data_IF_180805172056
#
_entry.id   IF_180805172056
#
_cell.length_a   1.000
_cell.length_b   1.000
_cell.length_c   1.000
_cell.angle_alpha   90.00
_cell.angle_beta   90.00
_cell.angle_gamma   90.00
#
_symmetry.space_group_name_H-M   'P 1'
#
loop_
_entity.id
_entity.type
_entity.pdbx_description
1 polymer ?
#
# COMPACT_ATOMS: atom_id res chain seq x y z
N UNK A 1 -0.84 54.81 42.52
CA UNK A 1 -2.17 54.61 40.91
C UNK A 1 -1.92 53.44 40.59
N UNK A 2 -3.02 52.39 40.89
CA UNK A 2 -2.94 51.52 40.22
C UNK A 2 -3.85 51.48 38.79
N UNK A 3 -2.93 51.22 37.87
CA UNK A 3 -3.68 50.64 36.52
C UNK A 3 -4.23 49.82 36.74
N UNK A 4 -5.75 50.14 36.61
CA UNK A 4 -6.54 48.72 36.35
C UNK A 4 -6.26 48.39 34.72
N UNK A 5 -6.25 47.36 34.66
CA UNK A 5 -6.31 46.38 33.17
C UNK A 5 -7.35 46.18 32.75
N UNK A 6 -8.00 46.73 31.63
CA UNK A 6 -9.82 46.47 31.53
C UNK A 6 -9.10 45.30 30.83
N UNK A 7 -9.60 44.32 31.01
CA UNK A 7 -9.50 43.11 30.50
C UNK A 7 -10.99 43.35 29.47
N UNK A 8 -11.03 43.35 27.96
CA UNK A 8 -11.91 43.00 26.94
C UNK A 8 -12.38 41.96 26.83
N UNK A 9 -13.46 41.01 27.00
CA UNK A 9 -13.34 39.97 26.90
C UNK A 9 -14.66 39.83 24.91
N UNK A 10 -14.32 38.54 24.23
CA UNK A 10 -14.41 38.34 23.28
C UNK A 10 -16.42 38.08 23.51
N UNK A 11 -16.64 38.77 22.34
CA UNK A 11 -18.24 38.74 21.76
C UNK A 11 -18.75 37.25 21.73
N UNK A 12 -19.63 37.31 21.43
CA UNK A 12 -20.12 35.71 21.30
C UNK A 12 -20.66 35.75 19.71
N UNK A 13 -20.80 36.36 19.08
CA UNK A 13 -20.76 36.97 17.75
C UNK A 13 -19.58 36.65 17.02
N UNK A 14 -18.20 37.26 17.82
CA UNK A 14 -17.21 36.45 17.17
C UNK A 14 -16.65 35.64 16.73
N UNK A 15 -16.92 34.49 18.06
CA UNK A 15 -16.86 33.14 18.31
C UNK A 15 -17.81 32.56 17.61
N UNK A 16 -19.07 32.47 16.98
CA UNK A 16 -19.80 32.68 15.39
C UNK A 16 -19.33 32.13 14.27
N UNK A 17 -18.31 34.02 13.83
CA UNK A 17 -18.01 34.24 12.64
C UNK A 17 -17.18 32.98 12.93
N UNK A 18 -16.00 32.66 13.77
CA UNK A 18 -15.01 31.98 13.25
C UNK A 18 -14.88 30.75 13.19
N UNK A 19 -15.76 30.02 14.27
CA UNK A 19 -16.21 29.00 13.92
C UNK A 19 -17.38 28.26 12.61
N UNK A 20 -18.09 29.52 11.67
CA UNK A 20 -18.81 29.25 11.04
C UNK A 20 -17.18 29.30 9.57
N UNK A 21 -16.49 30.37 9.68
CA UNK A 21 -15.21 30.05 8.63
C UNK A 21 -14.37 28.68 8.57
N UNK A 22 -13.88 28.44 10.21
CA UNK A 22 -13.38 27.18 10.14
C UNK A 22 -14.17 26.04 9.80
N UNK A 23 -15.75 26.08 10.00
CA UNK A 23 -16.59 25.12 9.25
C UNK A 23 -16.22 24.63 7.99
N UNK A 24 -16.51 25.94 7.49
CA UNK A 24 -16.29 25.88 5.90
C UNK A 24 -15.14 25.80 4.81
N UNK A 25 -14.22 26.25 5.65
CA UNK A 25 -12.74 25.60 5.11
C UNK A 25 -12.90 24.29 5.76
N UNK A 26 -12.57 23.89 6.85
CA UNK A 26 -12.84 22.19 7.17
C UNK A 26 -13.29 21.15 6.11
N UNK A 27 -14.83 22.11 5.68
CA UNK A 27 -15.56 21.14 4.47
C UNK A 27 -14.91 21.03 3.34
N UNK A 28 -13.80 21.52 2.86
CA UNK A 28 -12.64 21.72 1.44
C UNK A 28 -11.40 21.06 1.95
N UNK A 29 -11.00 21.42 3.12
CA UNK A 29 -9.31 20.68 3.14
C UNK A 29 -9.42 19.89 3.62
N UNK A 30 -10.63 18.84 3.84
CA UNK A 30 -10.48 17.09 4.43
C UNK A 30 -10.58 16.60 3.85
N UNK A 31 -11.39 16.25 2.76
CA UNK A 31 -11.48 15.21 1.48
C UNK A 31 -10.15 15.61 0.67
N UNK A 32 -9.26 16.60 0.34
CA UNK A 32 -8.10 16.80 -0.30
C UNK A 32 -6.89 16.54 0.39
N UNK A 33 -7.05 16.31 1.97
CA UNK A 33 -6.29 16.05 2.45
C UNK A 33 -6.08 14.00 2.76
N UNK A 34 -7.11 13.53 2.90
CA UNK A 34 -7.80 12.27 3.03
C UNK A 34 -6.90 12.03 1.18
N UNK A 35 -7.23 12.17 0.18
CA UNK A 35 -6.82 11.94 -1.28
C UNK A 35 -5.27 12.24 -1.29
N UNK A 36 -4.77 13.38 -0.41
CA UNK A 36 -3.13 13.19 -0.02
C UNK A 36 -2.19 11.97 0.13
N UNK A 37 -2.86 11.81 1.93
CA UNK A 37 -2.60 10.49 2.34
C UNK A 37 -2.49 9.31 1.42
N UNK A 38 -3.83 8.94 0.94
CA UNK A 38 -3.86 7.93 0.09
C UNK A 38 -2.82 7.78 -1.05
N UNK A 39 -2.24 9.22 -1.55
CA UNK A 39 -1.33 8.58 -2.78
C UNK A 39 0.05 8.83 -2.14
N UNK A 40 0.11 9.11 -1.12
CA UNK A 40 1.95 9.05 -0.09
C UNK A 40 1.40 7.25 0.49
N UNK A 41 0.59 7.00 0.98
CA UNK A 41 1.03 5.65 1.47
C UNK A 41 0.73 4.23 0.05
N UNK A 42 -0.14 5.28 -0.92
CA UNK A 42 0.47 4.09 -2.06
C UNK A 42 1.96 4.45 -2.83
N UNK A 43 2.23 5.69 -2.80
CA UNK A 43 3.48 5.22 -3.17
C UNK A 43 4.47 4.59 -2.08
N UNK A 44 4.44 4.86 -0.92
CA UNK A 44 5.10 3.38 -0.22
C UNK A 44 4.72 2.34 -0.33
N UNK A 45 3.72 2.12 -0.62
CA UNK A 45 3.48 0.41 -0.69
C UNK A 45 4.13 -0.22 -1.99
N UNK A 46 3.71 0.75 -2.97
CA UNK A 46 4.64 0.84 -4.47
C UNK A 46 6.29 0.37 -4.33
N UNK A 47 6.62 0.85 -3.55
CA UNK A 47 8.20 0.82 -3.09
C UNK A 47 8.56 -0.41 -2.36
N UNK A 48 7.94 -0.42 -1.15
CA UNK A 48 8.19 -1.93 -0.34
C UNK A 48 8.04 -2.66 -1.47
N UNK A 49 6.93 -2.95 -2.28
CA UNK A 49 6.51 -3.91 -3.00
C UNK A 49 7.27 -4.33 -4.28
N UNK A 50 8.14 -2.83 -4.91
CA UNK A 50 9.26 -3.13 -5.70
C UNK A 50 10.11 -3.63 -5.40
N UNK A 51 10.62 -3.73 -4.39
CA UNK A 51 11.88 -4.10 -3.26
C UNK A 51 12.03 -5.89 -3.89
N UNK A 52 10.52 -6.13 -3.39
CA UNK A 52 10.11 -8.02 -3.52
C UNK A 52 10.29 -8.35 -4.67
N UNK A 53 9.64 -7.26 -5.58
CA UNK A 53 9.50 -7.57 -6.91
C UNK A 53 11.10 -8.11 -7.64
N UNK A 54 12.23 -6.70 -7.23
CA UNK A 54 13.12 -6.70 -8.21
C UNK A 54 13.85 -8.35 -7.28
N UNK A 55 13.65 -8.57 -5.88
CA UNK A 55 14.53 -9.88 -5.20
C UNK A 55 13.67 -11.16 -5.81
N UNK A 56 12.42 -11.29 -6.13
CA UNK A 56 11.88 -12.47 -6.93
C UNK A 56 12.51 -13.07 -8.10
N UNK A 57 12.84 -11.62 -9.02
CA UNK A 57 13.49 -11.22 -10.73
C UNK A 57 14.91 -12.40 -10.24
N UNK A 58 15.46 -11.20 -9.19
CA UNK A 58 17.05 -11.94 -9.36
C UNK A 58 17.23 -13.37 -8.65
N UNK A 59 16.32 -14.04 -8.06
CA UNK A 59 16.04 -15.23 -7.41
C UNK A 59 15.96 -16.15 -8.87
N UNK A 60 14.59 -15.76 -9.65
CA UNK A 60 14.58 -16.63 -10.66
C UNK A 60 15.33 -16.65 -12.04
N UNK A 61 16.03 -15.48 -12.42
CA UNK A 61 16.84 -15.46 -13.18
C UNK A 61 18.17 -16.44 -12.71
N UNK A 62 18.52 -16.78 -11.50
CA UNK A 62 19.75 -17.51 -11.10
C UNK A 62 19.22 -18.94 -10.54
N UNK A 63 17.89 -19.47 -11.55
CA UNK A 63 17.76 -20.57 -11.09
C UNK A 63 16.98 -21.09 -10.08
N UNK A 64 16.64 -19.86 -8.76
CA UNK A 64 16.28 -20.28 -7.51
C UNK A 64 14.94 -20.24 -7.09
N UNK A 65 14.22 -20.69 -6.68
CA UNK A 65 13.05 -20.48 -5.87
C UNK A 65 12.58 -19.39 -5.16
N UNK A 66 11.74 -18.17 -5.60
CA UNK A 66 11.46 -16.88 -4.16
C UNK A 66 10.72 -18.20 -3.49
N UNK A 67 10.81 -17.84 -2.30
CA UNK A 67 10.22 -18.24 -0.68
C UNK A 67 9.88 -16.64 0.21
N UNK A 68 8.78 -16.79 0.99
CA UNK A 68 8.25 -15.63 1.79
C UNK A 68 8.44 -16.25 3.59
N UNK A 69 8.59 -17.36 3.46
CA UNK A 69 9.64 -17.74 4.73
C UNK A 69 10.95 -17.73 4.76
N UNK A 70 11.66 -17.04 5.92
CA UNK A 70 12.94 -16.76 6.34
C UNK A 70 13.79 -18.26 6.62
N UNK A 71 13.00 -18.89 7.18
CA UNK A 71 13.95 -20.25 7.44
C UNK A 71 14.04 -20.86 6.46
N UNK A 72 13.35 -21.05 5.09
CA UNK A 72 13.75 -21.67 3.98
C UNK A 72 14.41 -21.27 3.56
N UNK A 73 15.19 -20.27 3.11
CA UNK A 73 16.90 -19.78 2.95
C UNK A 73 17.42 -20.22 2.72
N UNK A 74 18.20 -20.72 1.47
CA UNK A 74 19.57 -21.46 1.34
C UNK A 74 19.20 -22.79 1.37
N UNK A 75 17.49 -23.34 1.39
CA UNK A 75 17.21 -24.81 1.56
C UNK A 75 17.06 -25.05 -0.13
N UNK A 76 17.45 -26.42 0.30
CA UNK A 76 17.41 -27.25 -1.14
C UNK A 76 16.20 -28.17 -0.96
N UNK A 77 14.84 -27.86 -1.94
CA UNK A 77 13.57 -28.42 -1.64
C UNK A 77 13.43 -29.15 -3.30
N UNK A 78 13.32 -30.47 -3.44
CA UNK A 78 13.10 -30.99 -4.62
C UNK A 78 14.29 -30.74 -6.00
N UNK A 79 15.10 -30.22 -5.37
CA UNK A 79 16.24 -29.71 -5.95
C UNK A 79 16.81 -28.99 -6.33
N UNK A 80 16.12 -28.13 -6.02
CA UNK A 80 15.70 -26.62 -6.18
C UNK A 80 16.21 -25.59 -5.30
N UNK A 81 16.88 -24.86 -5.32
CA UNK A 81 17.37 -23.76 -4.52
C UNK A 81 16.71 -23.19 -3.56
N UNK A 82 15.91 -22.62 -2.77
CA UNK A 82 15.57 -21.88 -2.33
C UNK A 82 15.51 -20.37 -2.07
N UNK A 83 15.71 -19.20 -1.83
CA UNK A 83 15.96 -17.73 -1.83
C UNK A 83 14.76 -17.29 -1.02
N UNK A 84 15.04 -16.53 0.74
CA UNK A 84 13.89 -15.77 0.91
C UNK A 84 13.98 -14.19 0.01
N UNK A 85 12.90 -13.80 0.05
CA UNK A 85 13.00 -12.33 -0.46
C UNK A 85 13.00 -11.38 -0.05
N UNK A 86 13.18 -11.27 1.19
CA UNK A 86 13.30 -10.36 2.12
C UNK A 86 12.31 -9.64 2.68
N UNK A 87 10.86 -10.26 2.89
CA UNK A 87 9.39 -10.08 3.01
C UNK A 87 8.74 -11.03 3.50
N UNK A 88 8.89 -11.31 5.22
CA UNK A 88 8.40 -12.11 5.49
C UNK A 88 6.88 -12.12 5.50
N UNK A 89 6.21 -13.45 5.36
CA UNK A 89 4.78 -13.42 5.33
C UNK A 89 3.68 -12.75 6.68
N UNK A 90 4.28 -13.56 7.93
CA UNK A 90 4.04 -12.86 9.10
C UNK A 90 4.36 -11.59 10.00
N UNK A 91 5.63 -10.85 9.38
CA UNK A 91 5.99 -9.73 9.89
C UNK A 91 6.64 -9.17 8.52
N UNK A 92 5.96 -8.69 7.71
CA UNK A 92 5.98 -7.66 6.85
C UNK A 92 7.14 -6.48 7.17
N UNK A 93 7.05 -6.22 8.25
CA UNK A 93 7.90 -5.08 8.59
C UNK A 93 7.42 -3.65 8.37
N UNK A 94 5.89 -4.09 7.46
CA UNK A 94 4.60 -2.60 6.94
C UNK A 94 3.77 -2.41 8.07
N UNK A 95 3.84 -0.91 8.21
CA UNK A 95 2.22 -0.60 9.07
C UNK A 95 1.19 -0.52 8.17
N UNK A 96 1.83 -0.54 6.73
CA UNK A 96 0.38 -0.24 5.86
C UNK A 96 -0.30 -1.14 5.19
N UNK A 97 0.65 -3.04 5.22
CA UNK A 97 0.34 -4.12 4.46
C UNK A 97 -0.57 -4.98 5.74
N UNK A 98 -1.18 -5.87 5.67
CA UNK A 98 -1.53 -6.67 6.83
C UNK A 98 -0.98 -7.83 6.96
N UNK A 99 0.22 -8.53 8.34
CA UNK A 99 0.80 -9.43 8.39
C UNK A 99 -0.33 -10.91 8.14
N UNK A 100 0.21 -11.62 7.67
CA UNK A 100 0.33 -12.68 7.38
C UNK A 100 -1.07 -12.68 5.71
N UNK A 101 -0.89 -11.84 5.33
CA UNK A 101 -1.77 -11.45 3.99
C UNK A 101 -0.82 -12.23 2.92
N UNK A 102 0.80 -11.79 3.28
CA UNK A 102 1.12 -12.00 1.65
C UNK A 102 1.14 -13.50 1.68
N UNK A 103 1.30 -13.66 0.10
CA UNK A 103 1.14 -14.68 -0.72
C UNK A 103 2.21 -14.90 -1.81
N UNK A 104 2.60 -16.32 -1.44
CA UNK A 104 3.83 -15.73 -2.84
C UNK A 104 3.35 -17.55 -3.41
N UNK A 105 3.30 -17.54 -4.99
CA UNK A 105 2.68 -19.29 -5.18
C UNK A 105 3.09 -18.69 -6.98
N UNK A 106 3.93 -19.88 -7.23
CA UNK A 106 4.26 -20.20 -8.70
C UNK A 106 2.61 -20.97 -9.00
N UNK A 107 1.97 -20.40 -10.43
CA UNK A 107 0.57 -20.48 -11.23
C UNK A 107 1.71 -21.29 -12.37
N UNK A 108 1.43 -22.61 -12.77
CA UNK A 108 1.18 -23.14 -13.97
C UNK A 108 2.64 -22.87 -14.72
N UNK A 109 3.60 -23.44 -14.51
CA UNK A 109 5.11 -23.54 -15.37
C UNK A 109 5.69 -22.13 -15.28
N UNK A 110 6.04 -21.70 -14.33
CA UNK A 110 6.64 -20.72 -14.31
C UNK A 110 5.85 -19.24 -14.03
N UNK A 111 4.69 -18.88 -14.27
CA UNK A 111 4.43 -17.95 -13.59
C UNK A 111 4.03 -17.51 -11.96
N UNK A 112 3.94 -16.69 -11.60
CA UNK A 112 4.93 -16.46 -10.09
C UNK A 112 3.02 -15.15 -9.72
N UNK A 113 2.97 -15.50 -9.01
CA UNK A 113 1.58 -14.95 -8.21
C UNK A 113 2.17 -14.32 -7.01
N UNK A 114 2.41 -12.95 -6.55
CA UNK A 114 2.45 -11.92 -5.28
C UNK A 114 1.50 -11.70 -5.00
N UNK A 115 0.90 -12.05 -3.66
CA UNK A 115 -0.60 -11.04 -3.27
C UNK A 115 -0.66 -10.42 -1.79
N UNK A 116 -1.09 -9.64 -1.18
CA UNK A 116 -1.08 -8.71 -0.09
C UNK A 116 -2.10 -8.48 -0.04
N UNK A 117 -2.72 -7.73 1.70
CA UNK A 117 -3.70 -6.92 1.85
C UNK A 117 -3.38 -6.00 2.42
N UNK A 118 -3.88 -4.36 2.31
CA UNK A 118 -3.45 -3.64 2.79
C UNK A 118 -3.99 -3.68 4.53
N UNK A 119 -3.59 -2.94 5.57
CA UNK A 119 -3.51 -3.06 6.81
C UNK A 119 -4.47 -1.99 7.25
N UNK A 120 -4.44 -2.44 8.86
CA UNK A 120 -5.84 -0.81 9.23
C UNK A 120 -4.92 0.20 10.02
N UNK A 121 -3.70 0.72 9.23
CA UNK A 121 -3.40 1.72 9.54
C UNK A 121 -2.98 2.50 7.85
N UNK A 122 -3.74 1.91 7.00
CA UNK A 122 -3.88 1.92 5.70
C UNK A 122 -5.13 3.01 5.73
N UNK A 123 -5.08 3.95 4.97
CA UNK A 123 -6.12 4.87 5.00
C UNK A 123 -7.58 4.16 4.69
N UNK A 124 -8.37 5.05 4.84
CA UNK A 124 -9.73 4.37 4.73
C UNK A 124 -10.02 4.14 3.09
N UNK A 125 -9.24 4.83 2.16
CA UNK A 125 -9.74 4.44 0.99
C UNK A 125 -8.80 3.85 0.32
N UNK A 126 -8.37 2.99 1.43
CA UNK A 126 -7.21 1.59 0.43
C UNK A 126 -7.00 0.74 1.86
N UNK A 127 -7.85 0.89 2.51
CA UNK A 127 -7.80 -0.46 3.95
C UNK A 127 -8.55 -1.59 3.38
N UNK A 128 -8.13 -2.13 4.16
CA UNK A 128 -8.39 -3.81 3.08
C UNK A 128 -8.33 -4.11 1.62
N UNK A 129 -7.89 -3.24 0.93
CA UNK A 129 -7.41 -3.54 -0.60
C UNK A 129 -6.52 -4.98 -0.87
N UNK A 130 -6.76 -5.99 -1.50
CA UNK A 130 -5.92 -6.47 -2.10
C UNK A 130 -5.39 -5.97 -3.60
N UNK A 131 -4.60 -6.60 -3.30
CA UNK A 131 -3.18 -6.26 -4.62
C UNK A 131 -2.75 -7.30 -4.52
N UNK A 132 -2.83 -8.28 -5.96
CA UNK A 132 -2.40 -9.10 -6.86
C UNK A 132 -1.56 -8.82 -7.66
N UNK A 133 -0.44 -9.26 -7.67
CA UNK A 133 0.83 -8.94 -8.54
C UNK A 133 1.25 -10.36 -9.34
N UNK A 134 0.39 -10.19 -10.53
CA UNK A 134 1.14 -11.77 -11.37
C UNK A 134 1.90 -11.18 -12.20
N UNK A 135 3.28 -11.86 -12.32
CA UNK A 135 4.49 -12.50 -13.24
C UNK A 135 4.01 -13.53 -14.10
N UNK A 136 4.53 -13.00 -15.87
CA UNK A 136 4.08 -14.29 -16.98
C UNK A 136 5.59 -14.85 -16.75
N UNK A 137 5.86 -15.77 -17.53
CA UNK A 137 7.38 -16.26 -17.62
C UNK A 137 8.54 -15.25 -18.91
N UNK A 138 8.06 -14.69 -19.16
CA UNK A 138 8.46 -13.60 -19.76
C UNK A 138 9.18 -12.68 -19.15
N UNK A 139 8.93 -12.71 -17.55
CA UNK A 139 8.72 -11.37 -16.59
C UNK A 139 8.29 -10.55 -16.64
N UNK A 140 7.28 -10.37 -17.64
CA UNK A 140 6.43 -9.03 -17.62
C UNK A 140 4.94 -9.66 -16.30
N UNK A 141 5.33 -7.98 -15.54
CA UNK A 141 4.42 -8.22 -14.18
C UNK A 141 2.90 -7.11 -14.80
N UNK A 142 2.09 -7.77 -14.31
CA UNK A 142 0.50 -7.07 -14.70
C UNK A 142 0.02 -7.25 -12.83
N UNK A 143 -1.06 -6.41 -12.41
CA UNK A 143 -1.55 -6.39 -11.04
C UNK A 143 -3.06 -6.08 -11.26
N UNK A 144 -3.91 -6.70 -10.54
CA UNK A 144 -4.93 -6.35 -10.04
C UNK A 144 -5.31 -5.94 -8.57
N UNK A 145 -6.40 -5.19 -8.83
CA UNK A 145 -6.79 -4.49 -7.37
C UNK A 145 -8.46 -5.37 -6.74
N UNK A 146 -8.21 -5.75 -6.28
CA UNK A 146 -9.84 -6.39 -5.47
C UNK A 146 -10.43 -5.41 -4.49
N UNK A 147 -11.33 -4.62 -4.65
CA UNK A 147 -11.77 -3.15 -3.86
C UNK A 147 -13.19 -3.85 -3.25
N UNK A 148 -13.64 -5.08 -3.34
CA UNK A 148 -14.55 -5.34 -2.77
C UNK A 148 -14.86 -4.76 -1.23
N UNK A 149 -13.77 -4.60 -0.35
CA UNK A 149 -13.81 -4.49 0.84
C UNK A 149 -13.10 -3.43 1.27
N UNK A 150 -13.02 -2.47 0.07
CA UNK A 150 -12.82 -1.20 0.38
C UNK A 150 -14.02 -0.16 0.04
N UNK A 151 -14.29 0.77 1.13
CA UNK A 151 -15.55 1.56 1.37
C UNK A 151 -15.57 2.40 0.68
N UNK A 152 -14.37 3.37 0.29
CA UNK A 152 -13.86 4.21 -0.41
C UNK A 152 -13.16 4.68 -1.54
N UNK A 153 -12.99 3.92 -2.42
CA UNK A 153 -12.04 3.13 -3.32
C UNK A 153 -12.07 4.78 -4.47
N UNK A 154 -11.20 4.61 -5.02
CA UNK A 154 -11.41 5.77 -6.40
C UNK A 154 -10.44 5.00 -7.67
N UNK A 155 -11.02 5.09 -8.46
CA UNK A 155 -10.26 4.28 -10.05
C UNK A 155 -8.94 4.95 -9.85
N UNK A 156 -8.77 6.06 -9.89
CA UNK A 156 -7.63 6.93 -9.88
C UNK A 156 -6.30 6.46 -9.46
N UNK A 157 -6.67 5.73 -7.66
CA UNK A 157 -5.59 5.35 -7.36
C UNK A 157 -4.90 4.28 -7.59
N UNK A 158 -5.52 3.47 -8.49
CA UNK A 158 -5.17 2.23 -9.24
C UNK A 158 -3.64 2.50 -9.77
N UNK A 159 -3.29 3.52 -10.30
CA UNK A 159 -2.42 3.16 -11.14
C UNK A 159 -0.99 3.41 -9.84
N UNK A 160 -1.36 3.97 -9.15
CA UNK A 160 -0.25 4.46 -7.61
C UNK A 160 -0.06 2.84 -6.93
N UNK A 161 -0.68 1.73 -7.18
CA UNK A 161 0.08 0.31 -6.39
C UNK A 161 0.54 -0.48 -7.30
N UNK A 162 0.37 0.21 -8.94
CA UNK A 162 1.16 -0.88 -9.84
C UNK A 162 2.72 -0.91 -9.95
N UNK A 163 3.61 -2.04 -10.40
CA UNK A 163 4.83 -2.56 -10.49
C UNK A 163 5.70 -1.70 -10.89
N UNK A 164 6.43 -0.91 -9.82
CA UNK A 164 7.19 -0.05 -10.21
C UNK A 164 8.26 0.22 -11.98
N UNK A 165 8.69 -1.40 -11.95
CA UNK A 165 9.07 -1.54 -13.36
C UNK A 165 8.45 -1.76 -14.33
N UNK A 166 7.20 -1.70 -14.53
CA UNK A 166 6.64 -1.91 -15.69
C UNK A 166 4.91 -0.92 -15.85
N UNK A 167 5.56 0.61 -16.23
CA UNK A 167 4.13 1.61 -16.62
C UNK A 167 3.18 1.35 -17.56
N UNK A 168 3.03 0.32 -18.12
CA UNK A 168 2.72 -0.16 -18.95
C UNK A 168 1.84 -1.60 -18.95
N UNK A 169 2.08 -1.93 -17.50
CA UNK A 169 1.21 -2.97 -17.39
C UNK A 169 -0.30 -2.97 -17.33
N UNK A 170 -0.84 -3.76 -17.67
CA UNK A 170 -2.31 -3.98 -18.13
C UNK A 170 -3.39 -4.13 -16.68
N UNK A 171 -3.71 -2.47 -16.11
CA UNK A 171 -4.64 -2.47 -15.19
C UNK A 171 -6.02 -3.25 -14.83
N UNK A 172 -6.39 -4.24 -14.53
CA UNK A 172 -7.69 -5.01 -14.46
C UNK A 172 -8.26 -4.71 -13.21
N UNK A 173 -9.69 -4.19 -12.97
CA UNK A 173 -10.35 -3.78 -12.08
C UNK A 173 -11.15 -5.69 -12.05
N UNK A 174 -11.17 -6.16 -10.81
CA UNK A 174 -12.36 -7.25 -10.67
C UNK A 174 -13.09 -6.57 -9.77
#
# INVERSE_FOLDING_TARGET
MNKQHHQSGFTMIELLIVVGIIGVLSAIALPLYQDYVVEAQSVRIQTEVGVAQRNIENILNRGGRPVLDPALDSQRVNGVLQYYIGLDADNIGSDLIKNGTASLTEVNGGNWRFQMETGDRAAAAIHGLIITYNRDVNGLWTWVVDKSKVARWKDEFAPLVAPLNNPGALFRLL
#
